data_IF_447126435521
#
_entry.id   IF_447126435521
#
_cell.length_a   1.000
_cell.length_b   1.000
_cell.length_c   1.000
_cell.angle_alpha   90.00
_cell.angle_beta   90.00
_cell.angle_gamma   90.00
#
_symmetry.space_group_name_H-M   'P 1'
#
loop_
_entity.id
_entity.type
_entity.pdbx_description
1 polymer ?
#
# COMPACT_ATOMS: atom_id res chain seq x y z
N UNK A 1 -21.52 6.30 -20.69
CA UNK A 1 -20.34 5.63 -21.17
C UNK A 1 -19.38 5.83 -19.41
N UNK A 2 -19.72 4.49 -18.61
CA UNK A 2 -18.68 4.28 -17.78
C UNK A 2 -17.44 3.88 -17.96
N UNK A 3 -16.48 4.89 -17.68
CA UNK A 3 -14.74 4.20 -18.04
C UNK A 3 -14.15 3.55 -16.80
N UNK A 4 -13.31 2.89 -16.89
CA UNK A 4 -12.44 2.00 -16.44
C UNK A 4 -12.27 2.38 -14.95
N UNK A 5 -11.87 3.68 -14.83
CA UNK A 5 -11.43 4.61 -13.77
C UNK A 5 -12.88 5.30 -13.09
N UNK A 6 -14.00 5.42 -13.99
CA UNK A 6 -15.50 5.73 -12.59
C UNK A 6 -15.92 4.08 -11.87
N UNK A 7 -15.82 3.41 -12.66
CA UNK A 7 -15.95 1.93 -12.14
C UNK A 7 -14.94 1.89 -11.06
N UNK A 8 -14.07 1.91 -11.00
CA UNK A 8 -13.05 1.42 -9.93
C UNK A 8 -13.02 2.11 -8.86
N UNK A 9 -13.13 3.52 -9.30
CA UNK A 9 -13.95 4.69 -8.00
C UNK A 9 -15.11 4.17 -7.20
N UNK A 10 -15.66 3.90 -7.73
CA UNK A 10 -17.61 3.69 -7.39
C UNK A 10 -17.34 2.47 -6.78
N UNK A 11 -16.86 1.18 -7.04
CA UNK A 11 -16.88 -0.06 -7.00
C UNK A 11 -16.04 -0.62 -5.78
N UNK A 12 -15.20 0.16 -5.78
CA UNK A 12 -13.96 0.20 -4.68
C UNK A 12 -14.28 0.93 -3.34
N UNK A 13 -15.65 2.18 -3.02
CA UNK A 13 -15.57 2.44 -2.17
C UNK A 13 -15.69 2.03 -1.04
N UNK A 14 -16.39 1.14 -0.66
CA UNK A 14 -16.54 0.32 0.54
C UNK A 14 -15.34 -0.62 0.61
N UNK A 15 -14.74 -0.89 -0.13
CA UNK A 15 -13.49 -1.33 0.49
C UNK A 15 -12.02 -0.47 1.07
N UNK A 16 -12.37 0.48 0.39
CA UNK A 16 -11.63 1.87 0.80
C UNK A 16 -11.91 2.26 2.32
N UNK A 17 -12.91 2.92 2.25
CA UNK A 17 -13.56 3.05 2.92
C UNK A 17 -13.62 1.69 4.53
N UNK A 18 -13.39 0.67 4.33
CA UNK A 18 -13.20 -0.55 5.26
C UNK A 18 -11.66 -0.34 5.85
N UNK A 19 -11.22 -0.46 4.50
CA UNK A 19 -9.31 -0.20 4.56
C UNK A 19 -8.90 1.09 5.98
N UNK A 20 -10.02 2.21 5.82
CA UNK A 20 -9.85 3.20 6.40
C UNK A 20 -9.46 2.90 7.78
N UNK A 21 -11.17 2.48 8.20
CA UNK A 21 -11.64 2.38 9.44
C UNK A 21 -10.83 0.95 10.31
N UNK A 22 -9.78 -0.01 9.36
CA UNK A 22 -9.29 -0.86 9.82
C UNK A 22 -7.75 -0.57 10.52
N UNK A 23 -7.67 -1.31 11.63
CA UNK A 23 -5.79 -1.24 12.13
C UNK A 23 -5.42 -1.76 10.79
N UNK A 24 -4.05 -0.82 10.47
CA UNK A 24 -3.55 0.14 11.25
C UNK A 24 -4.04 1.60 10.81
N UNK A 25 -4.92 1.95 10.12
CA UNK A 25 -4.97 3.07 9.20
C UNK A 25 -5.94 4.24 9.62
N UNK A 26 -6.78 3.12 10.99
CA UNK A 26 -7.51 4.04 11.68
C UNK A 26 -6.89 4.29 12.43
N UNK A 27 -5.82 4.65 12.88
CA UNK A 27 -4.84 5.81 12.96
C UNK A 27 -5.13 7.25 12.65
N UNK A 28 -5.75 7.52 11.87
CA UNK A 28 -5.41 8.45 10.99
C UNK A 28 -7.20 9.59 11.16
N UNK A 29 -7.87 9.01 11.99
CA UNK A 29 -9.27 9.26 12.27
C UNK A 29 -9.00 9.93 13.67
N UNK A 30 -8.38 9.89 14.58
CA UNK A 30 -8.55 10.84 15.58
C UNK A 30 -7.22 11.46 15.95
N UNK A 31 -6.46 12.70 15.66
CA UNK A 31 -5.31 12.56 15.93
C UNK A 31 -4.44 13.22 17.24
N UNK A 32 -5.70 13.56 18.08
CA UNK A 32 -5.18 13.54 19.48
C UNK A 32 -4.66 12.28 20.05
N UNK A 33 -5.20 10.99 19.13
CA UNK A 33 -4.48 9.47 19.86
C UNK A 33 -3.77 8.97 18.97
N UNK A 34 -2.33 9.84 18.03
CA UNK A 34 -1.60 9.41 17.21
C UNK A 34 -0.34 8.87 18.16
N UNK A 35 -0.12 7.27 17.80
CA UNK A 35 0.49 6.26 18.58
C UNK A 35 1.83 6.04 17.19
N UNK A 36 3.07 6.33 17.88
CA UNK A 36 4.17 5.90 17.46
C UNK A 36 4.48 4.37 16.51
N UNK A 37 4.06 3.49 17.36
CA UNK A 37 3.93 1.57 17.65
C UNK A 37 2.73 1.74 16.26
N UNK A 38 1.41 2.34 16.35
CA UNK A 38 0.36 1.99 15.20
C UNK A 38 1.29 2.45 13.78
N UNK A 39 1.93 3.62 13.71
CA UNK A 39 2.53 4.59 12.86
C UNK A 39 3.53 3.50 12.09
N UNK A 40 4.54 2.93 12.93
CA UNK A 40 5.34 1.82 12.72
C UNK A 40 4.70 0.90 11.71
N UNK A 41 3.71 0.11 12.07
CA UNK A 41 2.76 -0.80 12.11
C UNK A 41 2.32 -0.53 10.43
N UNK A 42 1.83 1.14 9.98
CA UNK A 42 1.56 0.73 8.61
C UNK A 42 2.33 1.54 8.14
N UNK A 43 3.37 1.64 8.50
CA UNK A 43 4.83 1.98 7.62
C UNK A 43 4.91 0.15 7.09
N UNK A 44 5.25 -0.87 8.17
CA UNK A 44 5.20 -2.17 7.66
C UNK A 44 4.77 -2.57 6.75
N UNK A 45 3.15 -2.77 6.82
CA UNK A 45 1.70 -2.89 5.90
C UNK A 45 2.00 -2.23 4.50
N UNK A 46 2.54 -1.01 4.41
CA UNK A 46 2.83 -0.52 3.17
C UNK A 46 3.90 -1.08 2.73
N UNK A 47 4.92 -1.03 3.54
CA UNK A 47 6.15 -1.51 2.74
C UNK A 47 6.18 -3.48 2.21
N UNK A 48 5.05 -4.15 2.94
CA UNK A 48 4.82 -5.30 1.53
C UNK A 48 4.09 -5.00 0.87
N UNK A 49 3.07 -4.16 0.56
CA UNK A 49 1.95 -3.60 -0.02
C UNK A 49 2.72 -3.55 -1.58
N UNK A 50 3.52 -2.60 -0.89
CA UNK A 50 4.37 -1.70 -1.87
C UNK A 50 5.57 -2.90 -2.89
N UNK A 51 5.82 -3.62 -2.11
CA UNK A 51 7.22 -5.18 -2.71
C UNK A 51 6.21 -6.01 -3.42
N UNK A 52 5.03 -6.15 -3.21
CA UNK A 52 4.04 -6.68 -3.89
C UNK A 52 3.27 -6.26 -5.42
N UNK A 53 3.26 -4.64 -5.61
CA UNK A 53 2.61 -4.05 -6.82
C UNK A 53 4.28 -4.61 -6.95
N UNK A 54 5.15 -4.41 -6.94
CA UNK A 54 6.26 -3.52 -7.91
C UNK A 54 6.39 -5.26 -8.60
N UNK A 55 6.27 -6.09 -8.12
CA UNK A 55 6.22 -7.52 -8.07
C UNK A 55 5.24 -8.23 -9.05
N UNK A 56 4.08 -7.46 -9.10
CA UNK A 56 2.90 -7.99 -10.06
C UNK A 56 2.92 -6.94 -11.59
N UNK A 57 3.61 -5.62 -11.45
CA UNK A 57 3.97 -5.13 -12.45
C UNK A 57 5.40 -5.59 -12.61
N UNK A 58 6.19 -6.20 -12.33
CA UNK A 58 7.52 -6.66 -13.01
C UNK A 58 6.96 -8.23 -13.78
N UNK A 59 5.76 -8.96 -13.01
CA UNK A 59 5.44 -10.12 -13.61
C UNK A 59 4.30 -9.53 -14.81
N UNK A 60 3.64 -8.79 -15.01
CA UNK A 60 2.93 -8.16 -16.00
C UNK A 60 3.81 -7.99 -17.15
N UNK A 61 4.96 -6.91 -17.19
CA UNK A 61 6.04 -6.35 -18.08
C UNK A 61 6.98 -7.85 -18.49
N UNK A 62 6.76 -9.07 -17.97
CA UNK A 62 7.38 -10.23 -18.46
C UNK A 62 7.14 -10.90 -19.32
N UNK A 63 5.22 -10.90 -19.12
CA UNK A 63 4.58 -11.45 -20.11
C UNK A 63 3.90 -10.43 -21.14
N UNK A 64 3.91 -9.61 -20.90
CA UNK A 64 3.12 -8.33 -21.44
C UNK A 64 4.27 -6.97 -22.12
N UNK A 65 5.20 -7.54 -23.02
CA UNK A 65 6.35 -6.19 -23.36
C UNK A 65 5.86 -4.92 -23.43
N UNK A 66 4.92 -5.22 -24.28
CA UNK A 66 4.04 -3.51 -24.02
C UNK A 66 3.19 -2.46 -23.19
N UNK A 67 3.23 -3.54 -21.99
CA UNK A 67 3.06 -3.20 -20.45
C UNK A 67 3.22 -1.46 -20.20
N UNK A 68 2.60 -0.71 -19.12
CA UNK A 68 2.61 0.40 -19.44
C UNK A 68 4.39 1.18 -18.77
N UNK A 69 4.79 2.12 -19.01
CA UNK A 69 6.12 2.30 -18.80
C UNK A 69 5.64 2.80 -16.93
N UNK A 70 6.16 2.20 -16.64
CA UNK A 70 6.31 2.31 -14.69
C UNK A 70 7.16 2.91 -13.88
N UNK A 71 7.93 3.24 -14.77
CA UNK A 71 8.97 4.81 -14.11
C UNK A 71 8.18 5.69 -12.96
N UNK A 72 7.21 5.51 -13.19
CA UNK A 72 6.41 7.24 -12.28
C UNK A 72 5.88 6.13 -10.82
N UNK A 73 6.30 5.18 -10.72
CA UNK A 73 5.67 4.14 -8.91
C UNK A 73 6.35 4.53 -8.18
N UNK A 74 8.08 5.10 -8.45
CA UNK A 74 9.03 5.16 -7.70
C UNK A 74 9.36 4.34 -6.86
N UNK A 75 9.35 2.95 -6.96
CA UNK A 75 9.03 1.73 -6.00
C UNK A 75 10.14 1.78 -5.12
N UNK A 76 11.39 2.17 -5.88
CA UNK A 76 12.53 2.11 -4.51
C UNK A 76 12.78 2.96 -4.34
N UNK A 77 12.43 4.19 -4.32
CA UNK A 77 12.51 5.62 -3.57
C UNK A 77 11.63 5.64 -2.48
N UNK A 78 10.10 5.19 -2.62
CA UNK A 78 9.57 4.76 -1.69
C UNK A 78 9.48 3.56 -1.01
N UNK A 79 10.05 2.28 -0.97
CA UNK A 79 10.59 1.46 -0.05
C UNK A 79 11.69 2.09 0.32
N UNK A 80 12.92 2.73 0.09
CA UNK A 80 13.63 3.41 1.10
C UNK A 80 13.41 4.47 2.25
N UNK A 81 12.67 5.07 1.80
CA UNK A 81 11.62 6.04 2.62
C UNK A 81 11.03 5.70 4.10
N UNK A 82 10.18 4.31 3.46
CA UNK A 82 9.61 3.27 4.65
C UNK A 82 10.40 2.94 5.16
N UNK A 83 11.99 2.07 4.65
CA UNK A 83 13.00 1.69 5.84
C UNK A 83 13.60 3.05 6.65
N UNK A 84 13.97 4.16 6.13
CA UNK A 84 14.42 5.69 6.38
C UNK A 84 13.42 5.91 7.79
N UNK A 85 12.27 5.90 7.47
CA UNK A 85 11.07 6.05 8.61
C UNK A 85 11.17 5.28 10.00
N UNK A 86 10.75 3.91 9.31
CA UNK A 86 10.65 2.82 10.30
C UNK A 86 12.25 2.63 11.25
N UNK A 87 13.53 2.85 10.82
CA UNK A 87 14.51 2.79 11.32
C UNK A 87 14.71 3.87 12.98
N UNK A 88 13.88 5.10 12.04
CA UNK A 88 13.88 6.68 12.81
C UNK A 88 13.05 6.41 14.14
N UNK A 89 11.92 5.36 13.42
CA UNK A 89 10.48 5.48 14.61
C UNK A 89 11.29 4.17 15.35
N UNK A 90 11.92 3.23 15.25
CA UNK A 90 12.24 2.23 16.05
C UNK A 90 13.61 2.71 17.39
N UNK A 91 13.79 3.57 16.59
CA UNK A 91 15.00 4.32 17.14
C UNK A 91 14.24 5.47 18.55
N UNK A 92 13.42 6.12 18.23
CA UNK A 92 12.35 6.86 18.99
C UNK A 92 11.69 6.37 20.10
N UNK A 93 11.45 4.98 19.96
CA UNK A 93 10.62 4.11 20.84
C UNK A 93 11.69 3.85 21.79
N UNK A 94 13.20 2.93 20.92
CA UNK A 94 13.76 2.60 21.93
C UNK A 94 14.27 3.96 23.21
N UNK A 95 14.51 4.48 22.42
CA UNK A 95 14.92 6.21 23.65
C UNK A 95 13.83 6.39 24.27
N UNK A 96 12.28 6.53 24.42
CA UNK A 96 11.34 6.21 25.41
C UNK A 96 10.63 5.06 26.05
N UNK A 97 11.67 3.68 25.75
CA UNK A 97 11.30 2.52 26.16
C UNK A 97 12.83 2.02 27.20
N UNK A 98 13.41 2.79 28.13
CA UNK A 98 14.90 2.91 28.69
C UNK A 98 14.10 2.28 29.75
N UNK A 99 12.87 1.92 30.10
CA UNK A 99 12.22 1.22 30.90
C UNK A 99 11.68 -0.18 31.16
N UNK A 100 11.31 -0.76 29.85
CA UNK A 100 10.81 -2.06 29.31
C UNK A 100 11.27 -2.82 28.08
N UNK A 101 11.80 -3.92 27.56
CA UNK A 101 11.83 -4.16 26.68
C UNK A 101 10.74 -4.87 25.66
N UNK A 102 10.09 -4.22 24.71
CA UNK A 102 9.13 -4.92 23.91
C UNK A 102 9.67 -5.72 22.50
N UNK A 103 10.08 -6.81 22.38
CA UNK A 103 9.53 -7.53 20.78
C UNK A 103 8.68 -6.74 20.09
N UNK A 104 9.00 -6.03 19.27
CA UNK A 104 7.62 -5.65 18.33
C UNK A 104 8.41 -5.85 16.80
N UNK A 105 7.22 -6.78 16.08
CA UNK A 105 7.52 -7.32 14.55
C UNK A 105 7.53 -6.50 13.72
N UNK A 106 8.81 -5.97 14.14
CA UNK A 106 9.52 -4.97 12.22
C UNK A 106 10.70 -5.82 12.31
N UNK A 107 10.25 -7.24 11.63
CA UNK A 107 11.31 -7.92 10.59
C UNK A 107 12.33 -6.85 9.71
N UNK A 108 13.35 -6.64 9.65
CA UNK A 108 14.01 -5.37 8.64
C UNK A 108 13.32 -6.22 7.32
N UNK A 109 12.58 -4.74 6.37
CA UNK A 109 12.21 -4.66 5.27
C UNK A 109 12.97 -5.30 4.43
N UNK A 110 14.27 -5.42 4.58
CA UNK A 110 15.14 -6.17 3.39
C UNK A 110 14.85 -7.41 3.44
N UNK A 111 14.84 -8.08 4.88
CA UNK A 111 14.28 -9.28 4.94
C UNK A 111 13.07 -9.56 5.36
N UNK A 112 11.95 -8.95 4.30
CA UNK A 112 10.41 -9.62 4.19
C UNK A 112 10.48 -11.05 4.29
N UNK A 113 10.12 -11.33 5.02
CA UNK A 113 9.98 -12.83 5.19
C UNK A 113 9.36 -13.34 4.03
N UNK A 114 9.47 -14.59 3.15
CA UNK A 114 9.74 -14.96 2.06
C UNK A 114 7.92 -15.66 1.59
N UNK A 115 7.55 -15.59 3.00
CA UNK A 115 6.69 -16.11 3.53
C UNK A 115 5.22 -15.27 3.73
N UNK A 116 5.42 -13.81 3.98
CA UNK A 116 4.55 -12.75 3.64
C UNK A 116 4.35 -12.36 2.74
N UNK A 117 5.39 -12.56 1.34
CA UNK A 117 4.99 -12.74 0.28
C UNK A 117 4.31 -13.21 -0.33
N UNK A 118 4.45 -14.57 0.06
CA UNK A 118 3.94 -15.47 -0.59
C UNK A 118 2.32 -15.81 -0.14
N UNK A 119 1.64 -14.33 1.06
CA UNK A 119 0.69 -14.52 1.12
C UNK A 119 -0.43 -14.17 -0.45
N UNK A 120 0.17 -13.41 -1.06
CA UNK A 120 -0.18 -13.04 -2.55
C UNK A 120 0.12 -14.15 -3.17
N UNK A 121 -0.92 -15.07 -3.48
CA UNK A 121 -1.06 -16.19 -3.97
C UNK A 121 -1.05 -16.03 -5.71
N UNK A 122 -0.78 -16.50 -6.91
CA UNK A 122 -0.57 -16.57 -7.80
C UNK A 122 -2.06 -16.76 -8.09
N UNK A 123 -3.06 -17.24 -7.39
CA UNK A 123 -4.36 -17.75 -7.85
C UNK A 123 -5.32 -16.63 -7.23
N UNK A 124 -4.81 -16.02 -6.58
CA UNK A 124 -5.89 -14.90 -6.09
C UNK A 124 -6.42 -13.59 -6.85
N UNK A 125 -5.83 -13.43 -8.18
CA UNK A 125 -5.69 -12.43 -9.03
C UNK A 125 -6.24 -13.24 -10.93
N UNK A 126 -7.46 -12.42 -11.33
CA UNK A 126 -7.92 -12.80 -12.46
C UNK A 126 -6.68 -13.27 -13.66
N UNK A 127 -5.69 -12.20 -13.23
CA UNK A 127 -4.63 -12.10 -14.17
C UNK A 127 -3.67 -11.31 -13.47
N UNK A 128 -2.36 -11.18 -14.39
CA UNK A 128 -1.28 -10.82 -14.18
C UNK A 128 -1.33 -9.38 -14.53
N UNK A 129 -2.46 -9.07 -15.51
CA UNK A 129 -2.17 -7.56 -16.28
C UNK A 129 -3.28 -7.26 -15.48
N UNK A 130 -4.85 -7.83 -14.80
CA UNK A 130 -5.75 -6.63 -14.18
C UNK A 130 -4.97 -6.73 -12.77
N UNK A 131 -3.88 -7.89 -11.98
CA UNK A 131 -3.12 -7.88 -10.96
C UNK A 131 -2.46 -6.03 -10.93
N UNK A 132 -1.94 -6.31 -11.80
CA UNK A 132 -0.64 -5.32 -12.36
C UNK A 132 -1.87 -3.54 -12.22
N UNK A 133 -2.42 -3.64 -13.22
CA UNK A 133 -3.39 -2.23 -13.20
C UNK A 133 -4.07 -2.03 -12.02
N UNK A 134 -4.67 -3.27 -11.09
CA UNK A 134 -5.82 -2.73 -10.08
C UNK A 134 -4.42 -2.58 -9.18
N UNK A 135 -3.29 -2.75 -8.72
CA UNK A 135 -2.42 -2.98 -7.88
C UNK A 135 -2.01 -1.04 -8.40
N UNK A 136 -1.39 -0.99 -9.29
CA UNK A 136 -0.83 0.17 -9.65
C UNK A 136 -2.30 1.28 -9.57
N UNK A 137 -3.48 1.40 -9.20
CA UNK A 137 -4.58 2.09 -8.77
C UNK A 137 -4.55 1.99 -7.65
N UNK A 138 -3.94 1.07 -6.72
CA UNK A 138 -4.46 1.57 -5.26
C UNK A 138 -2.91 2.40 -4.75
N UNK A 139 -1.61 1.85 -5.45
CA UNK A 139 -0.47 2.31 -4.89
C UNK A 139 -0.80 4.11 -5.61
N UNK A 140 -1.44 4.68 -6.45
CA UNK A 140 -1.49 6.09 -7.00
C UNK A 140 -2.37 6.64 -6.06
N UNK A 141 -3.77 5.57 -5.57
CA UNK A 141 -4.90 6.55 -4.88
C UNK A 141 -3.97 6.57 -3.49
N UNK A 142 -3.21 5.71 -3.12
CA UNK A 142 -2.68 6.19 -1.73
C UNK A 142 -1.58 7.02 -1.88
N UNK A 143 -1.21 7.72 -2.70
CA UNK A 143 -0.43 9.22 -3.03
C UNK A 143 -1.29 10.33 -2.94
N UNK A 144 -2.31 10.23 -3.34
CA UNK A 144 -3.29 11.33 -3.61
C UNK A 144 -3.70 11.43 -1.97
N UNK A 145 -3.92 10.38 -0.84
CA UNK A 145 -4.04 10.37 0.52
C UNK A 145 -2.96 11.32 1.28
N UNK A 146 -1.85 10.60 0.90
CA UNK A 146 -0.47 10.77 1.66
C UNK A 146 -0.57 12.37 1.76
N UNK A 147 -0.81 13.29 0.61
CA UNK A 147 -0.51 14.98 1.17
C UNK A 147 -1.51 15.50 2.37
N UNK A 148 -2.15 14.62 2.49
CA UNK A 148 -3.77 15.01 3.98
C UNK A 148 -2.66 14.32 4.96
N UNK A 149 -2.51 13.01 4.93
CA UNK A 149 -1.52 12.61 6.00
C UNK A 149 -0.24 13.43 6.44
N UNK A 150 0.01 13.64 5.18
CA UNK A 150 1.70 14.18 5.30
C UNK A 150 1.10 15.68 6.61
N UNK A 151 0.40 16.45 5.75
CA UNK A 151 0.22 17.75 6.60
C UNK A 151 -0.69 17.47 8.05
N UNK A 152 -1.44 16.62 8.58
CA UNK A 152 -1.83 16.05 9.69
C UNK A 152 -0.90 16.12 10.58
N UNK A 153 0.25 15.01 9.91
CA UNK A 153 1.33 14.89 10.66
C UNK A 153 2.58 15.73 11.26
N UNK A 154 2.42 16.48 10.45
CA UNK A 154 3.54 17.90 10.69
C UNK A 154 2.61 18.83 11.68
N UNK A 155 1.29 18.96 11.40
CA UNK A 155 0.65 19.27 12.59
C UNK A 155 0.55 18.99 14.30
N UNK A 156 0.77 17.63 13.90
CA UNK A 156 0.90 17.50 15.44
C UNK A 156 2.45 17.78 16.29
N UNK A 157 2.86 18.55 15.73
CA UNK A 157 4.47 19.31 16.48
C UNK A 157 5.18 18.46 16.82
N UNK A 158 5.18 17.15 16.60
CA UNK A 158 6.15 16.22 17.18
C UNK A 158 7.68 15.89 16.14
N UNK A 159 8.55 15.20 16.66
CA UNK A 159 9.82 15.13 15.30
C UNK A 159 9.42 13.52 14.90
N UNK A 160 7.95 13.38 14.27
CA UNK A 160 7.41 12.34 13.18
C UNK A 160 8.62 12.05 11.99
N UNK A 161 8.54 11.26 11.87
CA UNK A 161 9.64 10.86 10.44
C UNK A 161 8.11 10.56 9.54
N UNK A 162 9.14 11.31 8.53
CA UNK A 162 7.51 11.86 7.04
C UNK A 162 8.02 11.39 5.69
N UNK A 163 9.53 10.81 6.00
CA UNK A 163 10.13 10.46 4.43
C UNK A 163 8.67 10.00 3.70
N UNK A 164 8.18 8.83 4.01
CA UNK A 164 7.44 8.12 2.93
C UNK A 164 6.25 8.97 2.88
N UNK A 165 5.92 9.55 3.39
CA UNK A 165 4.70 10.62 3.03
C UNK A 165 4.80 11.36 1.86
N UNK A 166 5.98 12.17 2.34
CA UNK A 166 6.15 13.02 1.17
C UNK A 166 7.02 12.21 -0.28
N UNK A 167 7.20 11.22 -0.12
CA UNK A 167 7.77 10.53 -1.53
C UNK A 167 6.23 10.16 -2.10
N UNK A 168 5.80 9.37 -1.30
CA UNK A 168 4.40 8.95 -1.92
C UNK A 168 3.84 10.66 -2.29
N UNK A 169 3.31 11.27 -1.70
CA UNK A 169 3.16 12.81 -2.12
C UNK A 169 3.37 13.33 -3.37
N UNK A 170 4.79 12.91 -3.46
CA UNK A 170 5.42 13.43 -4.88
C UNK A 170 5.14 12.56 -5.94
N UNK A 171 4.67 11.27 -5.89
CA UNK A 171 4.17 10.32 -6.73
C UNK A 171 2.99 10.68 -7.42
N UNK A 172 1.72 11.61 -6.34
CA UNK A 172 0.57 11.80 -6.98
C UNK A 172 0.55 12.70 -8.78
N UNK A 173 1.37 13.67 -8.81
CA UNK A 173 1.36 14.04 -10.28
C UNK A 173 1.51 12.93 -11.32
N UNK A 174 1.47 11.68 -11.40
CA UNK A 174 2.01 10.41 -12.18
C UNK A 174 0.33 9.60 -12.62
N UNK A 175 -0.62 10.51 -11.55
CA UNK A 175 -2.03 9.96 -12.10
C UNK A 175 -2.67 10.00 -12.53
N UNK A 176 -1.99 11.21 -13.79
CA UNK A 176 -2.88 10.93 -15.35
C UNK A 176 -1.87 10.54 -16.16
N UNK A 177 -0.78 10.28 -16.41
CA UNK A 177 -0.01 9.10 -16.80
C UNK A 177 -0.27 7.83 -16.87
N UNK A 178 -0.44 7.39 -15.53
CA UNK A 178 -1.02 6.57 -15.53
C UNK A 178 -2.41 5.81 -16.29
N UNK A 179 -3.38 6.71 -15.60
CA UNK A 179 -5.07 6.52 -16.38
C UNK A 179 -4.60 6.82 -18.19
N UNK A 180 -3.60 7.50 -18.94
CA UNK A 180 -3.31 7.14 -20.00
C UNK A 180 -2.84 6.13 -20.54
N UNK A 181 -1.71 5.31 -20.20
CA UNK A 181 -1.29 4.58 -20.39
C UNK A 181 -2.04 3.41 -20.18
N UNK A 182 -3.36 2.94 -18.91
CA UNK A 182 -3.69 2.16 -19.34
C UNK A 182 -4.81 2.30 -19.85
N UNK A 183 -6.11 3.34 -20.59
CA UNK A 183 -6.31 3.66 -21.63
C UNK A 183 -6.10 3.54 -22.91
N UNK A 184 -4.78 3.32 -23.25
CA UNK A 184 -4.18 3.04 -24.77
C UNK A 184 -4.13 1.53 -24.37
N UNK A 185 -3.76 0.69 -23.39
CA UNK A 185 -3.72 -0.56 -22.97
C UNK A 185 -5.35 -1.32 -23.13
N UNK A 186 -6.24 -0.55 -23.26
CA UNK A 186 -7.56 -1.28 -23.29
C UNK A 186 -8.14 -1.76 -24.30
N UNK A 187 -7.66 -1.65 -25.55
CA UNK A 187 -8.15 -2.45 -27.10
C UNK A 187 -7.81 -3.37 -27.06
N UNK A 188 -6.65 -3.54 -26.18
CA UNK A 188 -5.61 -5.05 -26.46
C UNK A 188 -6.50 -6.16 -25.52
N UNK A 189 -7.20 -6.10 -24.66
CA UNK A 189 -7.81 -6.89 -23.53
C UNK A 189 -9.34 -6.75 -23.46
N UNK A 190 -10.36 -5.67 -24.61
CA UNK A 190 -11.51 -5.75 -24.43
C UNK A 190 -12.30 -6.87 -25.42
N UNK A 191 -11.67 -7.79 -26.20
CA UNK A 191 -11.88 -8.42 -27.80
C UNK A 191 -12.45 -10.09 -26.83
N UNK A 192 -12.57 -9.64 -25.83
CA UNK A 192 -12.54 -11.57 -24.85
C UNK A 192 -13.30 -11.30 -24.14
N UNK A 193 -14.20 -12.30 -23.74
CA UNK A 193 -15.09 -12.78 -22.74
C UNK A 193 -14.87 -12.27 -21.23
N UNK A 194 -16.11 -12.02 -21.00
CA UNK A 194 -15.89 -11.12 -19.23
C UNK A 194 -15.21 -9.67 -19.54
N UNK A 195 -16.19 -8.66 -19.11
CA UNK A 195 -15.83 -7.55 -18.96
C UNK A 195 -14.31 -7.20 -18.11
N UNK A 196 -13.52 -7.08 -19.04
CA UNK A 196 -12.65 -6.69 -18.83
C UNK A 196 -12.12 -5.19 -17.61
N UNK A 197 -12.89 -4.74 -17.10
CA UNK A 197 -13.03 -3.16 -16.31
C UNK A 197 -13.50 -4.20 -15.02
N UNK A 198 -14.59 -5.19 -14.69
CA UNK A 198 -15.28 -5.75 -13.99
C UNK A 198 -13.94 -6.76 -13.04
N UNK A 199 -13.38 -7.20 -13.28
CA UNK A 199 -12.00 -8.40 -13.22
C UNK A 199 -10.64 -7.30 -12.93
N UNK A 200 -10.94 -5.89 -13.71
CA UNK A 200 -9.82 -4.80 -12.60
C UNK A 200 -10.43 -4.42 -11.69
N UNK A 201 -11.92 -4.35 -11.17
CA UNK A 201 -12.11 -3.87 -10.21
C UNK A 201 -12.40 -5.21 -9.00
N UNK A 202 -12.39 -6.35 -9.22
CA UNK A 202 -12.26 -7.15 -8.67
C UNK A 202 -10.90 -7.49 -7.53
N UNK A 203 -9.57 -7.38 -8.91
CA UNK A 203 -8.72 -7.49 -8.49
C UNK A 203 -8.49 -5.91 -7.44
N UNK A 204 -8.40 -4.74 -7.83
CA UNK A 204 -8.30 -3.97 -7.07
C UNK A 204 -8.90 -3.60 -5.45
N UNK A 205 -10.61 -4.61 -4.95
CA UNK A 205 -10.67 -5.24 -4.03
C UNK A 205 -9.82 -6.22 -2.97
N UNK A 206 -9.28 -7.08 -4.33
CA UNK A 206 -8.22 -7.83 -2.98
C UNK A 206 -7.07 -7.12 -2.84
N UNK A 207 -6.57 -6.19 -3.54
CA UNK A 207 -6.07 -5.41 -2.85
C UNK A 207 -5.82 -4.94 -1.80
N UNK A 208 -7.02 -4.21 -1.50
CA UNK A 208 -7.66 -3.76 -0.50
C UNK A 208 -7.99 -4.59 0.44
N UNK A 209 -8.68 -5.54 0.52
CA UNK A 209 -8.72 -7.22 1.27
C UNK A 209 -6.97 -7.34 1.61
N UNK A 210 -6.07 -7.33 1.01
CA UNK A 210 -4.89 -7.57 1.26
C UNK A 210 -4.24 -7.26 2.60
N UNK A 211 -4.10 -5.69 1.85
CA UNK A 211 -3.87 -4.20 2.84
C UNK A 211 -4.61 -4.58 4.63
N UNK A 212 -5.87 -4.84 4.84
CA UNK A 212 -6.70 -5.29 6.08
C UNK A 212 -6.30 -6.68 6.25
N UNK A 213 -6.48 -7.01 5.41
CA UNK A 213 -5.42 -9.14 6.41
C UNK A 213 -4.19 -8.52 6.53
N UNK A 214 -2.94 -7.67 6.15
CA UNK A 214 -1.79 -7.47 6.64
C UNK A 214 -1.65 -6.73 8.12
N UNK A 215 -2.32 -5.79 7.85
CA UNK A 215 -2.70 -4.72 9.30
C UNK A 215 -3.46 -5.83 10.21
N UNK A 216 -4.61 -6.68 10.08
CA UNK A 216 -4.93 -7.49 11.28
C UNK A 216 -3.65 -8.31 12.00
N UNK A 217 -2.80 -9.17 11.25
CA UNK A 217 -2.05 -9.97 11.48
C UNK A 217 -1.07 -9.06 12.33
N UNK A 218 -1.07 -7.85 11.95
CA UNK A 218 0.24 -7.27 12.39
C UNK A 218 -0.16 -7.22 13.69
N UNK A 219 -1.90 -6.79 14.08
CA UNK A 219 -2.12 -6.37 15.46
C UNK A 219 -2.18 -7.88 16.29
N UNK A 220 -2.17 -8.94 15.98
CA UNK A 220 -2.78 -10.48 16.24
C UNK A 220 -1.38 -10.62 17.18
N UNK A 221 -0.12 -10.47 16.57
CA UNK A 221 1.02 -10.65 16.62
C UNK A 221 1.41 -9.74 18.44
N UNK A 222 1.09 -8.48 18.69
CA UNK A 222 1.36 -7.33 19.75
C UNK A 222 0.60 -8.09 20.90
N UNK A 223 -0.63 -8.94 20.32
CA UNK A 223 -1.41 -9.47 21.92
C UNK A 223 -0.82 -10.36 22.50
N UNK A 224 -0.34 -11.54 21.54
CA UNK A 224 0.32 -13.03 22.36
C UNK A 224 1.91 -12.78 22.97
N UNK A 225 2.42 -11.53 22.96
CA UNK A 225 3.95 -10.64 23.39
C UNK A 225 3.30 -10.57 25.02
N UNK A 226 2.39 -10.47 25.12
CA UNK A 226 2.11 -9.33 27.15
C UNK A 226 1.01 -10.33 27.26
N UNK A 227 1.54 -11.33 27.23
CA UNK A 227 0.42 -13.05 28.22
C UNK A 227 1.41 -13.99 28.76
N UNK A 228 2.47 -13.66 28.79
CA UNK A 228 3.66 -14.93 29.39
C UNK A 228 4.58 -14.05 30.73
#
# INVERSE_FOLDING_TARGET
>A
MQNLFTQLKQDTQASHQALEDSYPFNLYHNEQTFCLETYRDVLCVMGIFHQCVQRAVKKAQRFHPFFVNTGFLNTEEVLNAIQQDTQQINKLLKEADKTTPHQHFCGNLAATDTTQLALINDGLFESSITQAISGMYVWLGSSMGANVILRRLQELQRSIPTNYYRCMASCAKSWVSYKQGVDELLPEFTDKTEDFASRVVNDANDWFEILINLGSQSQKNEKFTHST
#
